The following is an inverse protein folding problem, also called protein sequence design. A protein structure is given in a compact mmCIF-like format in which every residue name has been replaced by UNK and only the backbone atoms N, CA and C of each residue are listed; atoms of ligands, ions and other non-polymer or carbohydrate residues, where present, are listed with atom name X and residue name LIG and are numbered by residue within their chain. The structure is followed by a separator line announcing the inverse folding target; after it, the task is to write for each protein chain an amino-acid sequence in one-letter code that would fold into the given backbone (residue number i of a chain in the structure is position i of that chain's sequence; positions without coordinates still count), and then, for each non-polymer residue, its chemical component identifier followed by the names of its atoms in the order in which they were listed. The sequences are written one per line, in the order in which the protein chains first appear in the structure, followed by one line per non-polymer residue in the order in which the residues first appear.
data_IF_645290176755
#
_entry.id   IF_645290176755
#
_cell.length_a   1.000
_cell.length_b   1.000
_cell.length_c   1.000
_cell.angle_alpha   90.00
_cell.angle_beta   90.00
_cell.angle_gamma   90.00
#
_symmetry.space_group_name_H-M   'P 1'
#
loop_
_entity.id
_entity.type
_entity.pdbx_description
1 polymer ?
#
# COMPACT_ATOMS: atom_id res chain seq x y z
N UNK A 1 -36.48 44.30 -36.47
CA UNK A 1 -35.07 44.05 -35.25
C UNK A 1 -35.36 43.13 -34.40
N UNK A 2 -35.07 42.12 -34.40
CA UNK A 2 -35.46 40.48 -33.69
C UNK A 2 -33.63 39.82 -33.63
N UNK A 3 -33.24 40.59 -32.20
CA UNK A 3 -32.12 39.73 -31.62
C UNK A 3 -32.04 38.44 -31.70
N UNK A 4 -30.95 37.39 -31.81
CA UNK A 4 -31.43 36.08 -32.04
C UNK A 4 -30.70 35.69 -30.35
N UNK A 5 -32.12 34.97 -29.68
CA UNK A 5 -31.72 34.13 -28.62
C UNK A 5 -31.26 32.49 -28.29
N UNK A 6 -30.00 32.62 -28.18
CA UNK A 6 -29.47 31.16 -28.00
C UNK A 6 -27.98 31.05 -28.08
N UNK A 7 -27.65 30.39 -27.26
CA UNK A 7 -26.03 30.01 -27.30
C UNK A 7 -25.24 29.68 -25.99
N UNK A 8 -26.00 29.52 -24.60
CA UNK A 8 -25.56 30.10 -23.96
C UNK A 8 -25.26 28.84 -22.56
N UNK A 9 -26.40 27.54 -22.94
CA UNK A 9 -27.07 26.98 -22.42
C UNK A 9 -25.98 25.48 -22.51
N UNK A 10 -25.71 24.86 -23.34
CA UNK A 10 -24.88 24.03 -23.98
C UNK A 10 -23.22 23.63 -23.68
N UNK A 11 -23.00 25.05 -23.51
CA UNK A 11 -21.56 25.22 -23.39
C UNK A 11 -21.29 25.16 -21.66
N UNK A 12 -22.68 25.54 -20.67
CA UNK A 12 -22.14 25.43 -19.18
C UNK A 12 -22.49 23.87 -18.55
N UNK A 13 -23.42 23.47 -19.54
CA UNK A 13 -23.67 21.98 -19.04
C UNK A 13 -21.94 20.90 -19.23
N UNK A 14 -21.77 21.08 -20.54
CA UNK A 14 -20.96 20.50 -20.82
C UNK A 14 -19.38 21.02 -19.86
N UNK A 15 -19.20 21.94 -19.68
CA UNK A 15 -18.01 22.26 -19.23
C UNK A 15 -18.47 21.85 -17.01
N UNK A 16 -19.85 21.98 -16.94
CA UNK A 16 -19.79 21.19 -15.29
C UNK A 16 -19.69 19.95 -15.20
N UNK A 17 -20.12 19.00 -16.42
CA UNK A 17 -19.91 17.39 -16.43
C UNK A 17 -18.16 17.18 -16.47
N UNK A 18 -17.48 17.95 -17.14
CA UNK A 18 -16.07 17.92 -17.45
C UNK A 18 -15.59 18.57 -16.02
N UNK A 19 -16.29 19.36 -15.52
CA UNK A 19 -15.38 19.58 -13.80
C UNK A 19 -15.79 18.48 -12.90
N UNK A 20 -16.76 17.91 -12.91
CA UNK A 20 -17.33 16.90 -12.12
C UNK A 20 -16.42 15.71 -12.29
N UNK A 21 -16.19 15.53 -13.46
CA UNK A 21 -15.31 14.30 -13.41
C UNK A 21 -13.70 14.61 -13.21
N UNK A 22 -13.19 15.59 -13.60
CA UNK A 22 -12.19 16.22 -13.13
C UNK A 22 -12.25 15.72 -11.18
N UNK A 23 -12.86 16.32 -10.22
CA UNK A 23 -13.22 16.20 -9.21
C UNK A 23 -13.37 14.71 -8.94
N UNK A 24 -13.70 13.60 -9.19
CA UNK A 24 -14.37 12.25 -8.89
C UNK A 24 -13.15 11.63 -9.41
N UNK A 25 -12.39 11.98 -10.21
CA UNK A 25 -10.99 11.54 -10.87
C UNK A 25 -9.87 11.87 -9.46
N UNK A 26 -9.99 13.17 -8.97
CA UNK A 26 -9.36 13.52 -7.71
C UNK A 26 -8.85 13.22 -6.85
N UNK A 27 -10.96 12.89 -6.51
CA UNK A 27 -11.01 12.16 -4.85
C UNK A 27 -10.71 10.46 -5.43
N UNK A 28 -10.69 9.94 -6.07
CA UNK A 28 -10.15 8.64 -6.28
C UNK A 28 -8.69 8.51 -6.09
N UNK A 29 -7.66 9.54 -6.95
CA UNK A 29 -7.04 9.48 -7.12
C UNK A 29 -6.02 9.61 -4.97
N UNK A 30 -7.13 10.79 -4.08
CA UNK A 30 -6.71 10.71 -2.94
C UNK A 30 -7.40 9.20 -2.15
N UNK A 31 -8.21 8.81 -2.72
CA UNK A 31 -8.87 7.61 -2.10
C UNK A 31 -7.85 6.61 -1.87
N UNK A 32 -6.91 6.19 -3.16
CA UNK A 32 -6.26 5.50 -3.11
C UNK A 32 -4.91 5.78 -2.72
N UNK A 33 -4.45 7.11 -3.17
CA UNK A 33 -3.16 7.23 -2.05
C UNK A 33 -3.29 6.95 -0.33
N UNK A 34 -4.83 7.02 0.13
CA UNK A 34 -5.05 6.79 1.62
C UNK A 34 -4.98 5.12 1.65
N UNK A 35 -5.51 4.70 1.29
CA UNK A 35 -5.82 3.29 1.08
C UNK A 35 -4.02 2.29 0.89
N UNK A 36 -3.50 3.09 0.26
CA UNK A 36 -1.57 2.94 0.20
C UNK A 36 -0.77 2.95 1.05
N UNK A 37 -1.13 4.25 1.40
CA UNK A 37 -0.52 4.91 2.59
C UNK A 37 -0.47 4.18 3.90
N UNK A 38 -2.10 3.80 4.23
CA UNK A 38 -2.42 2.73 5.26
C UNK A 38 -1.99 1.46 5.23
N UNK A 39 -2.29 0.95 4.24
CA UNK A 39 -1.82 -0.56 4.20
C UNK A 39 -0.23 -0.51 4.08
N UNK A 40 0.73 0.18 4.03
CA UNK A 40 2.24 0.61 4.44
C UNK A 40 2.59 0.61 6.05
N UNK A 41 1.63 1.24 6.26
CA UNK A 41 1.91 1.81 7.95
C UNK A 41 0.75 0.67 8.25
N UNK A 42 0.12 -0.12 8.69
CA UNK A 42 -0.15 -1.64 8.83
C UNK A 42 0.23 -2.46 8.77
N UNK A 43 1.09 -2.36 7.55
CA UNK A 43 2.53 -3.24 7.22
C UNK A 43 4.16 -3.19 8.25
N UNK A 44 4.04 -2.22 9.20
CA UNK A 44 5.18 -1.56 9.99
C UNK A 44 5.17 -2.31 11.56
N UNK A 45 6.58 -2.45 11.62
CA UNK A 45 6.73 -2.80 12.95
C UNK A 45 7.39 -2.02 13.64
N UNK A 46 6.93 -1.82 15.12
CA UNK A 46 5.98 -2.69 15.94
C UNK A 46 4.69 -1.54 15.14
N UNK A 47 3.74 -2.49 15.50
CA UNK A 47 2.56 -1.82 15.11
C UNK A 47 2.33 -0.05 15.56
N UNK A 48 2.14 0.94 14.05
CA UNK A 48 2.09 2.14 14.26
C UNK A 48 0.93 2.92 14.29
N UNK A 49 -0.10 1.96 14.00
CA UNK A 49 -2.04 2.80 14.23
C UNK A 49 -2.25 2.61 15.26
N UNK A 50 -2.51 4.00 15.74
CA UNK A 50 -3.28 3.90 17.46
C UNK A 50 -4.03 3.22 17.61
N UNK A 51 -4.00 2.16 18.60
CA UNK A 51 -6.02 1.67 18.48
C UNK A 51 -5.33 0.37 18.49
N UNK A 52 -4.79 0.01 17.31
CA UNK A 52 -4.47 -1.30 16.98
C UNK A 52 -3.82 -2.22 17.66
N UNK A 53 -4.55 -3.42 18.47
CA UNK A 53 -4.26 -4.44 19.87
C UNK A 53 -3.48 -5.26 20.05
N UNK A 54 -3.51 -5.76 18.48
CA UNK A 54 -2.39 -7.21 18.09
C UNK A 54 -2.66 -7.28 16.69
N UNK A 55 -1.68 -8.18 16.70
CA UNK A 55 -1.59 -8.73 15.13
C UNK A 55 -2.90 -9.63 14.50
N UNK A 56 -3.70 -9.78 15.30
CA UNK A 56 -5.02 -10.14 14.24
C UNK A 56 -5.75 -9.46 13.74
N UNK A 57 -5.80 -8.12 14.86
CA UNK A 57 -7.10 -6.67 14.70
C UNK A 57 -5.88 -6.13 13.07
N UNK A 58 -4.90 -6.52 13.25
CA UNK A 58 -3.79 -5.92 12.11
C UNK A 58 -3.81 -6.47 11.43
N UNK A 59 -3.97 -7.68 10.57
CA UNK A 59 -4.61 -7.96 9.65
C UNK A 59 -6.01 -8.35 9.49
N UNK A 60 -7.13 -7.78 10.26
CA UNK A 60 -8.65 -7.80 9.54
C UNK A 60 -8.39 -6.42 8.84
N UNK A 61 -7.67 -5.48 9.61
CA UNK A 61 -7.30 -3.89 8.90
C UNK A 61 -7.13 -3.98 7.24
N UNK A 62 -5.86 -4.70 7.46
CA UNK A 62 -4.89 -5.01 6.36
C UNK A 62 -6.11 -5.46 5.20
N UNK A 63 -7.06 -6.87 5.53
CA UNK A 63 -7.95 -7.40 4.61
C UNK A 63 -9.10 -6.41 4.35
N UNK A 64 -9.58 -5.49 5.16
CA UNK A 64 -10.76 -4.55 4.75
C UNK A 64 -10.35 -3.76 3.21
N UNK A 65 -9.26 -3.24 3.38
CA UNK A 65 -8.37 -2.58 2.05
C UNK A 65 -8.59 -3.26 0.59
N UNK A 66 -8.23 -4.92 0.88
CA UNK A 66 -8.26 -5.99 -0.87
C UNK A 66 -10.05 -6.14 -1.21
N UNK A 67 -9.89 -6.67 -2.38
CA UNK A 67 -10.98 -7.08 -2.50
C UNK A 67 -10.89 -8.35 -2.57
N UNK A 68 -12.37 -9.28 -2.31
CA UNK A 68 -12.23 -10.83 -2.27
C UNK A 68 -11.06 -11.53 -2.86
N UNK A 69 -11.43 -11.34 -4.58
CA UNK A 69 -10.41 -11.91 -5.65
C UNK A 69 -9.35 -10.82 -5.53
N UNK A 70 -8.67 -10.66 -4.93
CA UNK A 70 -7.41 -9.72 -4.78
C UNK A 70 -6.25 -11.01 -5.06
N UNK A 71 -5.09 -10.39 -5.48
CA UNK A 71 -3.72 -10.98 -5.47
C UNK A 71 -3.06 -10.47 -4.72
N UNK A 72 -1.73 -11.16 -4.07
CA UNK A 72 -0.90 -10.40 -3.88
C UNK A 72 0.41 -11.58 -4.08
N UNK A 73 1.54 -10.63 -4.38
CA UNK A 73 3.13 -11.23 -5.44
C UNK A 73 3.92 -10.80 -4.89
N UNK A 74 5.23 -11.25 -4.42
CA UNK A 74 6.29 -10.60 -4.29
C UNK A 74 7.12 -11.30 -6.13
N UNK A 75 7.98 -11.01 -6.39
CA UNK A 75 8.55 -10.96 -8.05
C UNK A 75 9.98 -10.44 -8.08
N UNK A 76 10.71 -11.31 -8.25
CA UNK A 76 12.02 -11.28 -8.29
C UNK A 76 13.17 -12.25 -7.66
N UNK A 77 13.97 -12.99 -7.79
CA UNK A 77 14.72 -13.65 -7.38
C UNK A 77 14.93 -14.14 -6.13
N UNK A 78 15.04 -12.80 -5.19
CA UNK A 78 14.60 -12.56 -3.73
C UNK A 78 13.17 -12.78 -2.97
N UNK A 79 12.48 -12.68 -3.77
CA UNK A 79 11.08 -12.23 -3.48
C UNK A 79 10.15 -13.54 -3.68
N UNK A 80 10.47 -14.76 -4.98
CA UNK A 80 9.70 -15.32 -5.41
C UNK A 80 10.04 -16.88 -4.32
N UNK A 81 11.18 -16.66 -3.73
CA UNK A 81 11.80 -17.36 -2.44
C UNK A 81 11.21 -17.15 -1.43
N UNK A 82 10.66 -15.51 -0.73
CA UNK A 82 10.39 -15.43 0.30
C UNK A 82 8.84 -15.18 0.39
N UNK A 83 7.94 -14.69 -0.78
CA UNK A 83 7.02 -14.36 -0.30
C UNK A 83 5.73 -15.05 -1.33
N UNK A 84 6.38 -15.29 -2.56
CA UNK A 84 5.79 -15.93 -3.53
C UNK A 84 4.48 -15.55 -4.16
N UNK A 85 3.35 -16.25 -4.14
CA UNK A 85 1.68 -15.53 -4.38
C UNK A 85 0.87 -16.07 -3.93
N UNK A 86 -0.21 -14.78 -3.37
CA UNK A 86 -1.48 -15.49 -2.62
C UNK A 86 -2.74 -15.22 -3.77
N UNK A 87 -3.53 -15.60 -4.04
CA UNK A 87 -4.81 -15.32 -5.13
C UNK A 87 -6.05 -15.74 -3.87
N UNK A 88 -6.83 -14.39 -3.69
CA UNK A 88 -8.27 -14.43 -2.87
C UNK A 88 -7.95 -13.99 -1.47
N UNK A 89 -8.88 -13.60 -0.93
CA UNK A 89 -8.60 -12.96 0.38
C UNK A 89 -8.36 -14.17 1.68
N UNK A 90 -9.25 -15.31 1.41
CA UNK A 90 -8.66 -16.45 2.26
C UNK A 90 -7.06 -16.70 2.54
N UNK A 91 -6.62 -16.42 1.09
CA UNK A 91 -4.95 -16.68 0.86
C UNK A 91 -4.12 -15.74 1.33
N UNK A 92 -4.30 -14.75 0.96
CA UNK A 92 -3.88 -13.58 1.26
C UNK A 92 -4.00 -13.53 2.74
N UNK A 93 -4.94 -13.57 3.61
CA UNK A 93 -4.74 -13.62 5.20
C UNK A 93 -4.25 -14.55 5.93
N UNK A 94 -4.14 -15.66 5.11
CA UNK A 94 -2.62 -16.70 5.50
C UNK A 94 -1.22 -16.42 5.52
N UNK A 95 -1.28 -15.69 3.70
CA UNK A 95 -0.26 -15.01 3.61
C UNK A 95 0.59 -14.01 5.25
N UNK A 96 -0.49 -13.45 5.11
CA UNK A 96 0.10 -11.79 6.34
C UNK A 96 -0.02 -12.90 7.63
N UNK A 97 -0.43 -13.69 8.17
CA UNK A 97 -0.58 -14.68 9.18
C UNK A 97 0.54 -15.45 9.30
N UNK A 98 1.27 -15.64 8.17
CA UNK A 98 2.68 -16.11 7.59
C UNK A 98 3.61 -15.00 8.13
N UNK A 99 3.57 -14.08 8.45
CA UNK A 99 4.55 -12.97 9.27
C UNK A 99 3.92 -12.32 10.52
N UNK A 100 2.87 -12.52 11.41
CA UNK A 100 2.31 -11.53 12.16
C UNK A 100 1.70 -13.04 13.35
N UNK A 101 1.43 -13.93 12.95
CA UNK A 101 0.35 -14.55 13.76
C UNK A 101 0.98 -16.02 14.63
N UNK A 102 2.55 -15.71 14.58
CA UNK A 102 3.33 -16.78 15.91
C UNK A 102 5.06 -15.69 15.80
N UNK A 103 5.22 -16.58 16.98
CA UNK A 103 6.67 -16.35 17.17
C UNK A 103 7.81 -16.59 15.99
N UNK A 104 8.67 -15.72 15.34
CA UNK A 104 9.10 -15.79 14.77
C UNK A 104 10.56 -15.78 15.48
N UNK A 105 11.72 -16.15 15.29
CA UNK A 105 12.80 -16.51 15.19
C UNK A 105 13.87 -16.65 14.34
N UNK A 106 15.04 -15.44 14.44
CA UNK A 106 14.87 -14.55 15.23
C UNK A 106 13.33 -13.13 14.88
N UNK A 107 12.82 -12.52 15.49
CA UNK A 107 11.72 -11.62 15.40
C UNK A 107 12.48 -10.69 14.51
N UNK A 108 11.20 -9.81 13.67
CA UNK A 108 11.60 -8.90 12.92
C UNK A 108 11.21 -7.66 14.17
N UNK A 109 11.88 -7.02 14.66
CA UNK A 109 11.38 -5.58 15.69
C UNK A 109 11.23 -4.63 15.11
N UNK A 110 11.94 -4.45 13.65
CA UNK A 110 11.64 -2.98 13.25
C UNK A 110 11.24 -3.10 11.79
N UNK A 111 10.73 -2.69 11.24
CA UNK A 111 10.25 -2.03 10.20
C UNK A 111 9.31 -1.25 9.33
N UNK A 112 10.26 -0.39 8.54
CA UNK A 112 9.20 1.23 7.97
C UNK A 112 9.20 1.18 6.55
N UNK A 113 8.08 1.52 6.09
CA UNK A 113 7.88 1.34 4.86
C UNK A 113 8.09 3.14 4.25
N UNK A 114 9.14 3.43 3.95
CA UNK A 114 9.14 5.05 2.96
C UNK A 114 8.81 4.63 1.72
N UNK A 115 7.42 5.56 1.02
CA UNK A 115 6.94 5.54 0.06
C UNK A 115 7.37 7.20 -0.91
N UNK A 116 8.02 6.36 -2.18
CA UNK A 116 8.51 7.69 -2.73
C UNK A 116 8.11 7.46 -4.41
N UNK A 117 8.46 8.54 -5.22
CA UNK A 117 7.68 8.71 -6.79
C UNK A 117 6.75 7.77 -6.99
N UNK A 118 5.78 9.01 -6.21
CA UNK A 118 4.12 8.19 -6.28
C UNK A 118 3.49 8.42 -7.74
N UNK A 119 2.74 7.44 -8.44
CA UNK A 119 2.17 7.78 -9.79
C UNK A 119 0.64 6.73 -9.15
N UNK A 120 -0.24 7.59 -9.70
CA UNK A 120 -1.60 7.07 -9.68
C UNK A 120 -2.48 7.55 -11.02
N UNK A 121 -2.94 6.44 -11.69
CA UNK A 121 -3.51 6.62 -13.02
C UNK A 121 -5.04 6.09 -12.59
N UNK A 122 -5.96 7.12 -12.60
CA UNK A 122 -7.52 6.45 -12.72
C UNK A 122 -7.62 6.28 -14.15
N UNK A 123 -8.16 4.97 -14.58
CA UNK A 123 -8.64 4.97 -15.96
C UNK A 123 -10.16 5.50 -16.37
N UNK A 124 -10.32 5.82 -17.58
CA UNK A 124 -11.74 6.72 -17.99
C UNK A 124 -13.11 6.10 -17.71
N UNK A 125 -13.15 4.90 -17.19
CA UNK A 125 -14.45 4.32 -16.99
C UNK A 125 -14.55 4.92 -15.30
N UNK A 126 -13.90 4.91 -14.69
CA UNK A 126 -13.96 5.99 -13.17
C UNK A 126 -14.11 4.87 -12.00
N UNK A 127 -13.75 3.81 -12.20
CA UNK A 127 -13.94 2.73 -11.33
C UNK A 127 -12.68 1.47 -10.84
N UNK A 128 -11.33 2.01 -11.85
CA UNK A 128 -10.31 1.30 -11.98
C UNK A 128 -9.06 1.90 -11.83
N UNK A 129 -8.23 1.42 -11.36
CA UNK A 129 -6.78 2.60 -11.55
C UNK A 129 -5.15 1.76 -11.31
N UNK A 130 -4.66 2.32 -11.95
CA UNK A 130 -3.31 1.88 -11.51
C UNK A 130 -2.48 2.63 -10.53
N UNK A 131 -1.35 1.99 -9.64
CA UNK A 131 -1.04 3.04 -8.63
C UNK A 131 0.75 2.12 -8.66
N UNK A 132 1.98 3.12 -8.79
CA UNK A 132 3.38 2.90 -8.60
C UNK A 132 3.99 4.07 -7.85
N UNK A 133 4.65 3.15 -6.68
CA UNK A 133 5.73 3.33 -6.27
C UNK A 133 6.69 2.91 -5.82
N UNK A 134 8.06 4.01 -5.71
CA UNK A 134 9.18 3.01 -5.05
C UNK A 134 9.26 3.15 -3.93
N UNK A 135 9.53 1.80 -3.07
CA UNK A 135 9.69 2.01 -1.72
C UNK A 135 11.19 1.37 -0.97
N UNK A 136 11.49 2.26 0.20
CA UNK A 136 12.06 1.52 0.75
C UNK A 136 12.06 1.32 2.32
N UNK A 137 12.76 0.84 2.76
CA UNK A 137 12.46 -0.23 4.23
C UNK A 137 13.90 -1.00 4.61
N UNK A 138 14.05 -0.27 5.79
CA UNK A 138 15.00 -1.08 7.19
C UNK A 138 14.26 -1.79 7.80
N UNK A 139 14.65 -3.29 7.83
CA UNK A 139 14.38 -4.00 8.70
C UNK A 139 15.60 -4.47 9.85
N UNK A 140 15.30 -4.70 11.06
CA UNK A 140 15.97 -5.08 12.18
C UNK A 140 15.37 -6.16 12.81
N UNK A 141 16.20 -7.65 12.83
CA UNK A 141 15.56 -8.50 13.50
C UNK A 141 16.37 -8.35 14.96
N UNK A 142 15.85 -9.57 16.35
CA UNK A 142 15.70 -9.58 17.36
C UNK A 142 17.13 -9.98 17.45
N UNK A 143 18.45 -11.07 16.44
CA UNK A 143 19.74 -11.21 16.32
C UNK A 143 20.33 -10.39 15.92
N UNK A 144 20.20 -8.86 16.07
CA UNK A 144 21.10 -7.86 15.35
C UNK A 144 20.98 -7.70 14.35
N UNK A 145 20.72 -8.95 13.09
CA UNK A 145 20.72 -8.68 12.09
C UNK A 145 20.00 -7.62 11.00
N UNK A 146 20.26 -6.90 10.02
CA UNK A 146 19.41 -5.79 9.56
C UNK A 146 19.62 -5.49 7.84
N UNK A 147 18.45 -5.12 7.76
CA UNK A 147 18.57 -5.00 6.07
C UNK A 147 18.42 -3.93 5.55
N UNK A 148 18.50 -2.71 4.16
CA UNK A 148 17.87 -2.29 3.98
C UNK A 148 17.11 -2.77 2.20
N UNK A 149 16.24 -2.72 2.29
CA UNK A 149 15.52 -3.21 1.13
C UNK A 149 14.81 -2.31 0.51
N UNK A 150 14.75 -2.33 -0.76
CA UNK A 150 13.97 -1.79 -1.90
C UNK A 150 13.29 -2.43 -3.00
N UNK A 151 11.59 -2.00 -3.09
CA UNK A 151 11.27 -2.69 -4.39
C UNK A 151 10.54 -1.53 -5.05
N UNK A 152 10.08 -1.85 -6.31
CA UNK A 152 8.62 -1.24 -6.72
C UNK A 152 7.59 -1.43 -6.90
N UNK A 153 6.60 -1.06 -6.52
CA UNK A 153 5.02 -1.16 -6.28
C UNK A 153 4.27 -1.22 -7.32
N UNK A 154 3.78 -2.25 -8.09
CA UNK A 154 2.76 -1.86 -9.15
C UNK A 154 1.51 -2.52 -8.77
N UNK A 155 0.38 -1.71 -8.10
CA UNK A 155 -0.46 -2.12 -7.79
C UNK A 155 -1.72 -1.72 -8.21
N UNK A 156 -2.74 -2.42 -8.38
CA UNK A 156 -3.94 -1.98 -8.72
C UNK A 156 -5.34 -2.09 -8.22
N UNK A 157 -6.19 -1.38 -8.33
CA UNK A 157 -7.20 -0.50 -7.54
C UNK A 157 -8.67 -0.47 -8.05
N UNK A 158 -9.75 -1.26 -7.39
CA UNK A 158 -10.79 -1.45 -8.37
C UNK A 158 -12.00 -0.31 -7.19
N UNK A 159 -13.09 0.39 -7.63
CA UNK A 159 -14.19 0.87 -6.89
C UNK A 159 -15.16 -0.53 -6.92
N UNK A 160 -15.25 -1.20 -5.46
CA UNK A 160 -16.36 -1.83 -5.11
C UNK A 160 -18.09 -1.23 -5.46
N UNK A 161 -19.17 -2.22 -5.16
CA UNK A 161 -20.19 -1.62 -5.66
C UNK A 161 -20.50 -0.61 -4.21
N UNK A 162 -20.22 -0.72 -3.18
CA UNK A 162 -20.51 -0.08 -1.48
C UNK A 162 -20.08 1.22 -2.05
N UNK A 163 -18.97 2.03 -3.69
CA UNK A 163 -18.33 3.21 -3.33
C UNK A 163 -16.89 3.19 -2.87
N UNK A 164 -16.83 2.10 -2.78
CA UNK A 164 -15.35 1.80 -1.65
C UNK A 164 -14.04 1.50 -2.94
N UNK A 165 -12.99 2.44 -2.80
CA UNK A 165 -12.17 1.63 -3.71
C UNK A 165 -10.99 0.61 -2.98
N UNK A 166 -10.88 -0.39 -3.13
CA UNK A 166 -10.09 -1.35 -2.69
C UNK A 166 -8.72 -1.74 -3.43
N UNK A 167 -7.92 -2.70 -3.20
CA UNK A 167 -6.38 -3.06 -3.84
C UNK A 167 -6.81 -4.05 -4.52
N UNK A 168 -6.48 -4.12 -5.54
CA UNK A 168 -6.96 -6.03 -6.28
C UNK A 168 -5.95 -6.93 -6.57
N UNK A 169 -4.59 -5.98 -6.63
CA UNK A 169 -3.36 -6.91 -7.07
C UNK A 169 -2.50 -5.80 -6.14
N UNK A 170 -1.77 -5.90 -5.36
CA UNK A 170 -0.28 -5.98 -4.36
C UNK A 170 0.40 -6.29 -5.78
N UNK A 171 1.69 -5.88 -6.28
CA UNK A 171 2.92 -6.57 -6.96
C UNK A 171 3.81 -5.54 -6.68
N UNK A 172 4.55 -6.26 -5.95
CA UNK A 172 5.96 -5.85 -5.18
C UNK A 172 7.63 -6.65 -6.02
N UNK A 173 7.91 -5.64 -6.94
CA UNK A 173 9.24 -5.89 -7.39
C UNK A 173 10.71 -5.76 -6.47
N UNK A 174 10.92 -6.24 -6.16
CA UNK A 174 12.71 -6.25 -5.67
C UNK A 174 13.42 -5.77 -6.35
N UNK A 175 14.42 -4.98 -6.00
CA UNK A 175 15.49 -3.73 -6.68
C UNK A 175 16.35 -4.28 -5.92
N UNK A 176 16.57 -4.20 -4.70
CA UNK A 176 17.73 -4.48 -3.99
C UNK A 176 17.71 -4.90 -2.49
N UNK A 177 17.94 -6.50 -1.54
CA UNK A 177 18.40 -6.25 -0.67
C UNK A 177 19.98 -5.97 -0.03
N UNK A 178 20.52 -5.28 0.52
CA UNK A 178 21.60 -5.18 1.09
C UNK A 178 21.42 -5.38 2.61
N UNK A 179 22.48 -5.86 3.37
CA UNK A 179 22.76 -5.98 4.68
C UNK A 179 23.67 -4.48 4.99
N UNK A 180 22.90 -4.31 6.42
CA UNK A 180 23.29 -3.08 7.09
C UNK A 180 24.54 -3.55 7.82
N UNK A 181 25.44 -2.40 7.98
CA UNK A 181 26.70 -2.84 8.70
C UNK A 181 26.41 -3.57 10.52
N UNK A 182 26.85 -3.95 10.58
CA UNK A 182 26.44 -4.75 12.27
C UNK A 182 26.34 -3.34 13.44
N UNK A 183 27.30 -2.23 13.42
CA UNK A 183 26.96 -1.42 14.11
C UNK A 183 26.10 -0.20 13.72
N UNK A 184 25.26 -0.26 12.69
CA UNK A 184 23.90 0.27 12.18
C UNK A 184 23.24 -0.91 13.20
N UNK A 185 23.00 -1.94 13.33
CA UNK A 185 21.91 -2.68 14.23
C UNK A 185 22.19 -2.82 15.54
N UNK A 186 23.33 -2.62 15.91
CA UNK A 186 23.85 -2.05 17.62
C UNK A 186 23.59 -1.00 18.02
N UNK A 187 23.59 0.34 17.83
CA UNK A 187 23.73 1.11 17.82
C UNK A 187 22.07 2.16 17.74
N UNK A 188 21.40 2.06 16.32
CA UNK A 188 20.08 1.92 16.15
C UNK A 188 18.77 1.50 17.05
N UNK A 189 18.73 0.36 17.69
CA UNK A 189 17.40 0.42 18.82
C UNK A 189 17.93 1.29 19.97
N UNK A 190 18.72 1.59 20.29
CA UNK A 190 18.76 2.44 21.94
C UNK A 190 18.22 4.12 21.33
N UNK A 191 18.33 4.32 19.81
CA UNK A 191 17.82 5.60 20.01
C UNK A 191 17.08 6.05 19.46
N UNK A 192 15.95 4.80 18.42
CA UNK A 192 14.73 5.00 17.75
C UNK A 192 13.99 5.34 19.07
N UNK A 193 12.52 5.84 18.63
CA UNK A 193 11.29 6.33 19.39
C UNK A 193 11.03 5.01 19.45
N UNK A 194 10.82 4.22 18.66
CA UNK A 194 9.72 3.04 18.04
C UNK A 194 10.14 2.16 18.99
N UNK A 195 11.36 1.93 19.82
CA UNK A 195 11.95 0.66 19.99
C UNK A 195 12.55 1.23 21.29
N UNK A 196 11.59 0.52 22.55
CA UNK A 196 11.93 1.00 24.05
C UNK A 196 12.69 0.46 24.65
N UNK A 197 13.98 0.55 25.04
CA UNK A 197 14.69 -0.32 25.85
C UNK A 197 14.39 -1.32 26.76
#
# INVERSE_FOLDING_TARGET
MTLPNGGTSMTTETDIAALVRRIETLEAEADIRRIQARYMFLCDTPIPEYGVKDDMERIDLIMQLYTEDAVWEGVGEYYDNQFGRAEGAAAIRKHFQGFWGGKQDPALILNCHYLTSEQIHVHENGTTADGQWVHMQPWLFSDGKALLRSSRLNNTFRKEPDGVWRITRTRTENVFVAPLSPTWASDYPSKSVLLKP
#
